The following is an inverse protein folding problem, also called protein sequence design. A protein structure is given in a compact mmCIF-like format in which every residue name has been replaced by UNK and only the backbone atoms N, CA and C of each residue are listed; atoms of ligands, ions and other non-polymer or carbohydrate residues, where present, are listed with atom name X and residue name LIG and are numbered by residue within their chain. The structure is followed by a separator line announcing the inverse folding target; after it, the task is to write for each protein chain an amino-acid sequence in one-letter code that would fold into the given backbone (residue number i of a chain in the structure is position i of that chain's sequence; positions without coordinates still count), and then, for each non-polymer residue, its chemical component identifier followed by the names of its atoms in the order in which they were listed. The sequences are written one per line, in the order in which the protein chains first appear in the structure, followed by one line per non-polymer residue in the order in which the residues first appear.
data_IF_669084999217
#
_entry.id   IF_669084999217
#
_cell.length_a   1.000
_cell.length_b   1.000
_cell.length_c   1.000
_cell.angle_alpha   90.00
_cell.angle_beta   90.00
_cell.angle_gamma   90.00
#
_symmetry.space_group_name_H-M   'P 1'
#
loop_
_entity.id
_entity.type
_entity.pdbx_description
1 polymer ?
#
# COMPACT_ATOMS: atom_id res chain seq x y z
N UNK A 1 -6.64 11.01 -2.65
CA UNK A 1 -7.09 10.95 -1.30
C UNK A 1 -8.18 9.79 -1.43
N UNK A 2 -8.18 8.78 -0.99
CA UNK A 2 -9.11 7.81 -1.01
C UNK A 2 -10.23 7.35 -0.06
N UNK A 3 -11.21 8.80 -0.07
CA UNK A 3 -12.72 8.53 0.29
C UNK A 3 -13.45 7.67 0.41
N UNK A 4 -13.56 6.35 0.44
CA UNK A 4 -14.57 5.93 -0.33
C UNK A 4 -15.12 5.29 1.39
N UNK A 5 -16.51 5.52 1.26
CA UNK A 5 -16.85 4.90 2.85
C UNK A 5 -17.11 3.08 2.77
N UNK A 6 -16.41 3.14 3.51
CA UNK A 6 -16.62 1.62 3.53
C UNK A 6 -18.10 1.33 4.74
N UNK A 7 -18.89 -0.02 3.68
CA UNK A 7 -20.22 -0.54 4.32
C UNK A 7 -19.81 -1.25 5.68
N UNK A 8 -18.61 -1.68 5.80
CA UNK A 8 -18.58 -2.58 7.18
C UNK A 8 -18.35 -2.15 8.46
N UNK A 9 -18.56 -2.27 9.19
CA UNK A 9 -18.11 -2.12 10.90
C UNK A 9 -16.89 -2.93 11.14
N UNK A 10 -16.07 -3.59 9.96
CA UNK A 10 -14.68 -3.98 9.60
C UNK A 10 -13.95 -3.02 10.16
N UNK A 11 -14.32 -2.20 11.59
CA UNK A 11 -13.14 -1.28 11.43
C UNK A 11 -12.11 -2.41 12.24
N UNK A 12 -10.65 -2.47 11.05
CA UNK A 12 -9.37 -3.06 12.49
C UNK A 12 -8.82 -1.93 13.87
N UNK A 13 -9.78 -2.26 14.27
CA UNK A 13 -8.80 -1.47 15.75
C UNK A 13 -7.44 -1.09 15.90
N UNK A 14 -7.29 0.24 16.10
CA UNK A 14 -5.86 0.86 15.59
C UNK A 14 -4.52 0.03 17.25
N UNK A 15 -3.73 -0.34 16.73
CA UNK A 15 -3.03 -1.68 16.73
C UNK A 15 -2.19 -0.52 17.91
N UNK A 16 -1.62 0.82 17.25
CA UNK A 16 -0.81 1.60 17.91
C UNK A 16 -1.51 1.96 19.58
N UNK A 17 -2.57 2.40 19.42
CA UNK A 17 -3.40 2.44 20.72
C UNK A 17 -3.59 0.91 21.54
N UNK A 18 -3.90 -0.04 20.78
CA UNK A 18 -3.70 -1.49 21.37
C UNK A 18 -2.57 -1.48 22.13
N UNK A 19 -1.59 -1.39 21.96
CA UNK A 19 -0.50 -1.63 22.39
C UNK A 19 0.09 -0.83 23.28
N UNK A 20 -0.13 0.75 23.30
CA UNK A 20 -0.31 2.13 24.42
C UNK A 20 -0.97 1.60 25.42
N UNK A 21 -2.16 0.76 25.32
CA UNK A 21 -3.11 0.62 26.06
C UNK A 21 -2.86 -0.84 27.24
N UNK A 22 -2.02 -1.87 26.17
CA UNK A 22 -1.64 -2.84 27.18
C UNK A 22 0.07 -2.45 27.71
N UNK A 23 0.91 -1.57 27.63
CA UNK A 23 2.02 -0.95 27.99
C UNK A 23 1.66 -0.17 29.09
N UNK A 24 0.54 1.02 29.26
CA UNK A 24 -0.04 1.41 30.32
C UNK A 24 -0.43 0.67 31.53
N UNK A 25 -1.33 -0.28 30.84
CA UNK A 25 -2.11 -1.87 32.16
C UNK A 25 -0.63 -2.18 32.44
N UNK A 26 0.34 -2.13 31.81
CA UNK A 26 1.77 -3.19 32.35
C UNK A 26 1.91 -2.20 33.81
N UNK A 27 2.21 -1.15 33.55
CA UNK A 27 3.09 -0.16 34.16
C UNK A 27 2.15 0.11 35.80
N UNK A 28 0.64 -0.43 35.54
CA UNK A 28 -0.49 -0.09 37.11
C UNK A 28 -0.62 -1.44 37.32
N UNK A 29 0.33 -2.27 36.81
CA UNK A 29 0.31 -3.47 38.01
C UNK A 29 -0.70 -4.46 37.70
N UNK A 30 -1.74 -3.77 36.26
CA UNK A 30 -3.16 -4.81 36.18
C UNK A 30 -2.73 -6.31 35.57
N UNK A 31 -2.78 -7.30 35.93
CA UNK A 31 -3.07 -8.43 35.43
C UNK A 31 -3.34 -8.70 33.92
N UNK A 32 -1.89 -8.97 32.93
CA UNK A 32 -2.33 -9.51 31.67
C UNK A 32 -3.45 -10.65 31.50
N UNK A 33 -4.85 -10.06 30.80
CA UNK A 33 -5.42 -11.46 30.21
C UNK A 33 -4.53 -12.24 29.28
N UNK A 34 -4.28 -12.98 29.57
CA UNK A 34 -2.83 -14.20 29.36
C UNK A 34 -3.53 -14.16 27.59
N UNK A 35 -2.67 -14.15 26.75
CA UNK A 35 -2.93 -14.69 25.13
C UNK A 35 -4.25 -14.74 25.01
N UNK A 36 -5.21 -13.78 24.44
CA UNK A 36 -6.54 -14.45 24.31
C UNK A 36 -6.79 -15.36 23.22
N UNK A 37 -6.59 -16.29 23.72
CA UNK A 37 -6.87 -17.90 22.46
C UNK A 37 -8.03 -17.24 22.08
N UNK A 38 -8.39 -17.31 20.50
CA UNK A 38 -9.62 -16.89 19.93
C UNK A 38 -10.04 -18.29 19.96
N UNK A 39 -11.47 -18.04 20.75
CA UNK A 39 -12.12 -19.46 20.47
C UNK A 39 -13.72 -19.09 19.60
N UNK A 40 -13.75 -20.37 19.11
CA UNK A 40 -14.77 -21.03 18.03
C UNK A 40 -15.86 -20.53 19.06
N UNK A 41 -17.00 -19.15 18.27
CA UNK A 41 -18.16 -18.82 18.91
C UNK A 41 -19.19 -20.18 19.35
N UNK A 42 -19.09 -21.07 18.23
CA UNK A 42 -20.28 -22.23 18.21
C UNK A 42 -19.49 -23.68 19.38
N UNK A 43 -18.31 -23.74 18.77
CA UNK A 43 -17.77 -25.09 19.73
C UNK A 43 -17.06 -24.94 21.06
N UNK A 44 -17.12 -23.39 21.20
CA UNK A 44 -15.83 -22.91 22.68
C UNK A 44 -14.29 -23.67 22.45
N UNK A 45 -13.95 -23.93 21.18
CA UNK A 45 -12.95 -24.46 21.01
C UNK A 45 -11.85 -23.40 20.42
N UNK A 46 -10.70 -23.37 20.85
CA UNK A 46 -9.30 -22.75 20.56
C UNK A 46 -9.16 -23.13 19.09
N UNK A 47 -8.96 -21.88 17.96
CA UNK A 47 -9.38 -21.82 16.75
C UNK A 47 -7.80 -21.68 16.18
N UNK A 48 -7.25 -22.74 15.86
CA UNK A 48 -5.86 -24.00 15.38
C UNK A 48 -6.00 -23.89 14.19
N UNK A 49 -6.94 -24.09 13.12
CA UNK A 49 -6.94 -23.72 11.62
C UNK A 49 -6.96 -22.64 10.89
N UNK A 50 -6.29 -22.21 9.72
CA UNK A 50 -7.17 -21.78 8.67
C UNK A 50 -7.69 -22.20 7.68
N UNK A 51 -8.65 -21.88 7.66
CA UNK A 51 -9.61 -22.10 6.24
C UNK A 51 -9.01 -21.66 5.31
N UNK A 52 -8.59 -22.23 3.68
CA UNK A 52 -7.62 -21.83 3.09
C UNK A 52 -8.40 -21.20 2.09
N UNK A 53 -9.86 -21.45 2.16
CA UNK A 53 -10.84 -21.31 1.11
C UNK A 53 -11.68 -20.30 1.33
N UNK A 54 -12.43 -20.20 2.69
CA UNK A 54 -12.77 -19.05 3.70
C UNK A 54 -12.19 -17.89 3.49
N UNK A 55 -10.47 -17.92 4.24
CA UNK A 55 -9.89 -17.45 4.57
C UNK A 55 -10.46 -17.10 6.05
N UNK A 56 -10.72 -18.26 6.90
CA UNK A 56 -11.47 -17.58 8.38
C UNK A 56 -10.55 -18.51 9.27
N UNK A 57 -10.28 -18.39 10.49
CA UNK A 57 -9.70 -19.28 11.75
C UNK A 57 -10.96 -20.03 12.32
N UNK A 58 -10.59 -21.73 12.11
CA UNK A 58 -11.43 -22.23 12.36
C UNK A 58 -11.40 -23.19 13.68
N UNK A 59 -11.86 -23.52 14.33
CA UNK A 59 -11.45 -24.86 14.99
C UNK A 59 -11.23 -26.61 14.88
N UNK A 60 -10.81 -27.42 15.54
CA UNK A 60 -11.07 -28.79 14.51
C UNK A 60 -12.10 -29.56 14.22
N UNK A 61 -13.30 -29.10 15.29
CA UNK A 61 -14.71 -29.44 14.78
C UNK A 61 -15.21 -28.83 13.84
N UNK A 62 -15.49 -27.17 13.24
CA UNK A 62 -15.55 -27.14 12.31
C UNK A 62 -14.96 -27.71 11.29
N UNK A 63 -13.42 -27.81 11.19
CA UNK A 63 -13.10 -28.62 9.76
C UNK A 63 -13.61 -29.78 9.76
N UNK A 64 -14.11 -30.94 10.59
CA UNK A 64 -14.86 -31.46 10.13
C UNK A 64 -16.07 -31.58 9.91
N UNK A 65 -16.62 -30.41 9.95
CA UNK A 65 -18.28 -29.98 9.81
C UNK A 65 -18.68 -30.14 8.06
N UNK A 66 -19.81 -30.64 7.52
CA UNK A 66 -20.47 -30.92 6.32
C UNK A 66 -19.64 -29.41 5.98
N UNK A 67 -19.88 -28.17 6.21
CA UNK A 67 -19.66 -27.20 5.64
C UNK A 67 -18.08 -27.08 5.19
N UNK A 68 -17.24 -27.38 5.71
CA UNK A 68 -15.83 -27.37 5.50
C UNK A 68 -15.61 -28.69 4.64
N UNK A 69 -16.55 -29.93 4.85
CA UNK A 69 -15.93 -31.28 4.30
C UNK A 69 -14.68 -30.85 2.93
N UNK A 70 -14.84 -30.19 2.13
CA UNK A 70 -14.26 -29.76 0.68
C UNK A 70 -13.25 -28.27 1.15
N UNK A 71 -12.86 -28.36 2.01
CA UNK A 71 -11.70 -27.13 1.99
C UNK A 71 -10.38 -27.73 2.60
N UNK A 72 -9.49 -26.63 2.41
CA UNK A 72 -8.33 -27.36 2.56
C UNK A 72 -7.86 -26.27 3.81
N UNK A 73 -7.15 -26.97 4.80
CA UNK A 73 -6.78 -25.94 5.97
C UNK A 73 -5.65 -26.07 6.33
N UNK A 74 -4.84 -25.56 6.95
CA UNK A 74 -3.50 -25.12 7.32
C UNK A 74 -3.24 -25.21 8.79
N UNK A 75 -2.56 -25.36 9.48
CA UNK A 75 -2.06 -25.11 11.42
C UNK A 75 -2.39 -24.12 11.27
N UNK A 76 -2.61 -22.80 12.13
CA UNK A 76 -2.18 -21.56 11.87
C UNK A 76 -0.87 -20.83 12.36
N UNK A 77 -0.44 -21.46 12.90
CA UNK A 77 1.02 -21.68 13.16
C UNK A 77 1.92 -21.76 11.71
N UNK A 78 1.84 -22.71 11.14
CA UNK A 78 2.24 -22.96 9.95
C UNK A 78 2.24 -21.50 8.46
N UNK A 79 0.68 -21.21 8.82
CA UNK A 79 -0.10 -20.31 8.04
C UNK A 79 0.78 -18.75 8.32
N UNK A 80 0.57 -18.51 9.52
CA UNK A 80 2.17 -17.18 9.87
C UNK A 80 3.02 -17.18 9.22
N UNK A 81 3.81 -18.16 9.26
CA UNK A 81 5.43 -18.28 8.44
C UNK A 81 5.14 -17.85 6.94
N UNK A 82 4.23 -18.70 6.37
CA UNK A 82 3.98 -18.42 4.80
C UNK A 82 2.99 -17.08 4.38
N UNK A 83 2.35 -16.74 5.08
CA UNK A 83 1.84 -15.74 4.60
C UNK A 83 2.66 -14.24 5.03
N UNK A 84 3.36 -14.71 6.32
CA UNK A 84 4.39 -13.43 6.29
C UNK A 84 5.24 -13.31 5.16
N UNK A 85 5.95 -14.67 5.14
CA UNK A 85 6.62 -14.27 3.54
C UNK A 85 6.22 -13.91 2.45
N UNK A 86 5.04 -14.01 2.01
CA UNK A 86 4.52 -13.72 0.98
C UNK A 86 4.42 -12.08 1.16
N UNK A 87 3.95 -12.07 2.21
CA UNK A 87 3.43 -10.12 2.43
C UNK A 87 4.52 -9.73 1.99
N UNK A 88 5.84 -9.93 2.72
CA UNK A 88 7.56 -9.73 2.72
C UNK A 88 7.83 -9.51 0.95
N UNK A 89 7.42 -10.34 0.19
CA UNK A 89 8.27 -10.43 -0.82
C UNK A 89 7.25 -9.46 -1.86
N UNK A 90 5.53 -9.43 -1.67
CA UNK A 90 4.95 -8.18 -1.63
C UNK A 90 5.50 -6.99 -1.66
N UNK A 91 5.71 -6.40 -0.59
CA UNK A 91 6.35 -5.51 0.17
C UNK A 91 7.69 -4.68 -0.38
N UNK A 92 8.62 -5.67 -0.59
CA UNK A 92 9.29 -6.05 -1.30
C UNK A 92 9.54 -5.42 -2.83
N UNK A 93 8.72 -6.32 -3.72
CA UNK A 93 8.30 -5.64 -4.81
C UNK A 93 7.72 -4.20 -4.88
N UNK A 94 7.13 -4.10 -3.87
CA UNK A 94 6.34 -3.23 -4.56
C UNK A 94 6.79 -1.67 -4.17
N UNK A 95 7.82 -1.80 -3.11
CA UNK A 95 8.98 -1.03 -2.86
C UNK A 95 9.86 -0.74 -3.90
N UNK A 96 10.39 -1.63 -4.79
CA UNK A 96 11.03 -1.76 -5.92
C UNK A 96 10.46 -1.32 -6.37
N UNK A 97 8.82 -1.08 -7.10
CA UNK A 97 8.34 -0.64 -8.35
C UNK A 97 8.04 1.11 -7.62
N UNK A 98 7.57 1.28 -6.25
CA UNK A 98 7.65 2.87 -5.89
C UNK A 98 9.33 3.22 -6.59
N UNK A 99 10.38 3.01 -6.17
CA UNK A 99 11.46 3.65 -6.33
C UNK A 99 11.97 3.93 -7.73
N UNK A 100 11.34 2.59 -8.71
CA UNK A 100 11.63 3.25 -10.34
C UNK A 100 10.12 4.15 -10.56
N UNK A 101 9.35 3.94 -10.15
CA UNK A 101 8.40 5.28 -10.67
C UNK A 101 8.45 6.58 -9.88
N UNK A 102 8.97 6.64 -8.89
CA UNK A 102 9.91 7.73 -8.54
C UNK A 102 11.05 8.12 -9.84
N UNK A 103 12.06 7.54 -9.53
CA UNK A 103 13.19 7.71 -10.94
C UNK A 103 12.65 8.16 -11.88
N UNK A 104 11.45 7.41 -12.69
CA UNK A 104 10.88 8.11 -14.04
C UNK A 104 10.07 9.19 -13.87
N UNK A 105 9.52 9.60 -12.81
CA UNK A 105 8.76 10.46 -12.66
C UNK A 105 10.18 11.99 -12.42
N UNK A 106 11.15 11.53 -11.76
CA UNK A 106 12.19 12.75 -11.86
C UNK A 106 12.59 12.78 -13.38
N UNK A 107 13.07 11.76 -13.98
CA UNK A 107 13.40 11.89 -15.65
C UNK A 107 12.63 12.40 -16.59
N UNK A 108 10.96 12.03 -16.21
CA UNK A 108 9.78 13.13 -16.90
C UNK A 108 10.15 14.20 -16.71
N UNK A 109 10.23 15.06 -15.57
CA UNK A 109 10.26 16.17 -14.60
C UNK A 109 11.27 17.26 -15.35
N UNK A 110 12.49 16.08 -15.58
CA UNK A 110 13.81 17.05 -16.53
C UNK A 110 13.53 17.05 -18.08
N UNK A 111 13.28 16.30 -18.04
CA UNK A 111 12.72 15.96 -20.10
C UNK A 111 11.74 17.75 -20.20
N UNK A 112 10.76 17.25 -19.90
CA UNK A 112 9.69 18.90 -19.66
C UNK A 112 10.43 20.20 -18.84
N UNK A 113 11.50 20.00 -18.45
CA UNK A 113 12.20 21.50 -18.43
C UNK A 113 13.01 21.97 -19.44
N UNK A 114 13.68 21.04 -20.05
CA UNK A 114 14.86 20.91 -21.20
C UNK A 114 13.69 21.41 -22.74
N UNK A 115 12.92 20.51 -22.92
CA UNK A 115 11.87 20.86 -24.15
C UNK A 115 11.41 22.51 -23.48
N UNK A 116 10.75 22.74 -22.44
CA UNK A 116 10.49 24.24 -22.15
C UNK A 116 11.82 25.37 -22.63
N UNK A 117 13.09 25.25 -22.00
CA UNK A 117 14.24 25.57 -22.04
C UNK A 117 14.09 26.00 -23.71
N UNK A 118 14.41 24.89 -24.28
CA UNK A 118 14.62 24.73 -26.18
C UNK A 118 13.44 25.24 -26.74
N UNK A 119 12.73 25.33 -26.52
CA UNK A 119 11.17 26.32 -27.00
C UNK A 119 11.53 27.79 -26.90
N UNK A 120 12.00 27.97 -25.34
CA UNK A 120 11.98 29.08 -24.96
C UNK A 120 13.31 29.55 -25.94
N UNK A 121 14.11 29.60 -25.96
CA UNK A 121 15.10 29.42 -27.04
C UNK A 121 14.92 29.68 -28.29
N UNK A 122 14.24 28.54 -29.22
CA UNK A 122 14.03 29.32 -30.24
C UNK A 122 12.73 30.45 -30.42
N UNK A 123 11.96 30.38 -29.76
CA UNK A 123 10.89 31.22 -29.84
C UNK A 123 11.79 32.62 -30.11
N UNK A 124 12.70 32.89 -29.15
CA UNK A 124 13.30 33.94 -28.79
C UNK A 124 14.29 34.25 -30.30
N UNK A 125 14.87 33.76 -30.79
CA UNK A 125 15.77 33.24 -31.91
C UNK A 125 14.82 33.61 -33.15
N UNK A 126 13.61 33.08 -33.24
CA UNK A 126 12.57 33.54 -33.80
C UNK A 126 12.87 34.90 -34.42
N UNK A 127 12.23 35.44 -33.22
CA UNK A 127 11.74 37.12 -32.80
C UNK A 127 12.97 37.83 -33.19
N UNK A 128 14.13 37.34 -32.63
CA UNK A 128 15.41 38.00 -33.33
C UNK A 128 15.39 38.17 -35.01
N UNK A 129 15.41 37.26 -35.28
CA UNK A 129 15.65 37.32 -36.78
C UNK A 129 14.56 38.04 -37.82
N UNK A 130 13.29 37.87 -37.25
CA UNK A 130 12.28 38.69 -37.92
C UNK A 130 12.30 40.46 -37.13
N UNK A 131 12.99 40.35 -35.97
CA UNK A 131 13.09 41.85 -35.95
C UNK A 131 14.49 42.71 -36.98
N UNK A 132 15.33 41.59 -36.63
CA UNK A 132 16.71 41.93 -37.64
C UNK A 132 16.03 42.18 -39.71
N UNK A 133 15.06 41.51 -40.07
CA UNK A 133 14.94 40.98 -41.32
C UNK A 133 13.65 42.63 -41.62
N UNK A 134 12.60 43.19 -40.32
CA UNK A 134 12.23 44.19 -40.67
C UNK A 134 13.17 45.80 -40.70
N UNK A 135 14.03 45.21 -39.70
CA UNK A 135 15.36 46.49 -39.99
C UNK A 135 15.75 47.03 -41.37
N UNK A 136 16.03 45.90 -41.65
CA UNK A 136 16.99 46.03 -43.13
C UNK A 136 15.61 46.71 -44.04
N UNK A 137 13.99 46.09 -43.86
CA UNK A 137 13.41 46.71 -45.00
C UNK A 137 13.46 47.93 -44.76
N UNK A 138 13.04 48.36 -43.67
CA UNK A 138 12.90 49.82 -43.08
C UNK A 138 14.27 50.88 -43.41
N UNK A 139 15.24 50.50 -43.73
CA UNK A 139 16.83 51.11 -43.61
C UNK A 139 16.67 50.76 -45.30
N UNK A 140 15.79 50.37 -45.93
CA UNK A 140 15.95 50.51 -47.68
C UNK A 140 14.72 51.48 -48.29
N UNK A 141 13.74 51.63 -47.33
CA UNK A 141 12.57 52.36 -47.79
C UNK A 141 12.90 54.03 -47.68
N UNK A 142 14.11 54.38 -46.60
CA UNK A 142 14.13 55.63 -46.60
C UNK A 142 15.87 56.39 -47.42
#
# INVERSE_FOLDING_TARGET
ECRQEFPDRNLRGNRALANLAEKARKLNGIPQEKESKHHCEEHQEELKLLCETDKKLICLVCGDSREHKSHNFIPVKEAVGIYKDRLKSSLDSLTEKKSAALEMEREQKQKISQIQEESSRLQSHIKSEFTKMHQMLTEKEQ
#
